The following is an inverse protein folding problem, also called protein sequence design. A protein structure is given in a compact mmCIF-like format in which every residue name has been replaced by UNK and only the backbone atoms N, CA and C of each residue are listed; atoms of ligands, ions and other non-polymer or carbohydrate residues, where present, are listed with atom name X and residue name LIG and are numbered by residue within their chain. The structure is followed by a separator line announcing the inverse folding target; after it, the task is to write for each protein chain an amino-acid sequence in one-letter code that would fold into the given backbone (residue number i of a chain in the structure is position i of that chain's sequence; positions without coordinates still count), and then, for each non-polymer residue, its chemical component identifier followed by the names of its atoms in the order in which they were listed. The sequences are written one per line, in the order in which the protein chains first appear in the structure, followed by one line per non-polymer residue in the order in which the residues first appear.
data_IF_391557134389
#
_entry.id   IF_391557134389
#
_cell.length_a   1.000
_cell.length_b   1.000
_cell.length_c   1.000
_cell.angle_alpha   90.00
_cell.angle_beta   90.00
_cell.angle_gamma   90.00
#
_symmetry.space_group_name_H-M   'P 1'
#
loop_
_entity.id
_entity.type
_entity.pdbx_description
1 polymer ?
#
# COMPACT_ATOMS: atom_id res chain seq x y z
N UNK A 1 -30.80 -3.33 5.79
CA UNK A 1 -29.60 -2.06 5.36
C UNK A 1 -29.13 -2.56 4.07
N UNK A 2 -28.52 -1.80 3.91
CA UNK A 2 -27.79 -2.30 2.22
C UNK A 2 -26.54 -2.51 2.67
N UNK A 3 -26.06 -3.09 1.95
CA UNK A 3 -24.46 -3.75 2.39
C UNK A 3 -23.37 -2.25 1.26
N UNK A 4 -22.41 -2.52 2.32
CA UNK A 4 -21.27 -1.32 1.50
C UNK A 4 -21.31 -1.82 0.26
N UNK A 5 -20.83 -0.01 -0.36
CA UNK A 5 -20.55 -0.71 -1.80
C UNK A 5 -18.97 -0.36 -2.70
N UNK A 6 -18.55 0.18 -1.22
CA UNK A 6 -17.17 0.42 -1.23
C UNK A 6 -16.17 0.05 -0.14
N UNK A 7 -14.98 -0.36 -0.02
CA UNK A 7 -14.20 -0.63 0.83
C UNK A 7 -13.99 0.25 1.91
N UNK A 8 -14.17 1.73 1.97
CA UNK A 8 -14.12 3.08 2.35
C UNK A 8 -15.12 2.77 3.35
N UNK A 9 -16.51 2.28 3.25
CA UNK A 9 -17.41 2.02 3.87
C UNK A 9 -17.53 1.28 4.59
N UNK A 10 -17.10 -0.06 4.03
CA UNK A 10 -16.27 -1.11 5.34
C UNK A 10 -15.78 -1.30 6.42
N UNK A 11 -14.59 0.01 6.70
CA UNK A 11 -14.10 0.56 7.22
C UNK A 11 -14.36 1.26 8.08
N UNK A 12 -15.34 2.49 7.05
CA UNK A 12 -16.10 3.24 8.31
C UNK A 12 -17.27 2.57 9.06
N UNK A 13 -17.87 1.82 8.49
CA UNK A 13 -19.03 0.40 9.31
C UNK A 13 -18.17 0.48 11.03
N UNK A 14 -16.90 -0.34 10.48
CA UNK A 14 -16.42 -1.30 11.35
C UNK A 14 -15.63 0.08 12.29
N UNK A 15 -14.81 0.92 12.31
CA UNK A 15 -14.54 1.95 12.80
C UNK A 15 -15.90 2.26 13.85
N UNK A 16 -17.57 2.84 13.46
CA UNK A 16 -18.59 3.19 14.17
C UNK A 16 -18.40 2.05 14.99
N UNK A 17 -19.39 0.86 14.81
CA UNK A 17 -19.83 -0.16 15.26
C UNK A 17 -19.10 -0.75 16.06
N UNK A 18 -17.73 -1.17 16.19
CA UNK A 18 -16.47 -1.94 16.79
C UNK A 18 -16.02 -1.13 17.71
N UNK A 19 -15.33 0.37 17.71
CA UNK A 19 -14.77 0.98 17.88
C UNK A 19 -15.29 2.23 18.50
N UNK A 20 -16.62 2.67 18.10
CA UNK A 20 -17.31 3.58 18.83
C UNK A 20 -16.98 4.95 18.07
N UNK A 21 -16.30 4.90 17.06
CA UNK A 21 -15.46 6.17 16.29
C UNK A 21 -16.90 6.86 15.95
N UNK A 22 -16.65 8.41 16.21
CA UNK A 22 -17.59 9.42 15.67
C UNK A 22 -17.34 9.47 14.55
N UNK A 23 -18.78 9.62 13.45
CA UNK A 23 -18.98 10.09 12.58
C UNK A 23 -18.39 11.04 11.60
N UNK A 24 -18.25 11.90 12.66
CA UNK A 24 -18.01 13.54 12.71
C UNK A 24 -16.34 13.20 12.40
N UNK A 25 -15.81 12.24 12.66
CA UNK A 25 -14.22 12.11 12.32
C UNK A 25 -13.83 11.32 11.33
N UNK A 26 -14.79 10.89 10.58
CA UNK A 26 -14.72 9.34 9.90
C UNK A 26 -14.71 10.26 8.16
N UNK A 27 -13.75 10.30 7.39
CA UNK A 27 -13.71 11.14 6.05
C UNK A 27 -13.40 9.97 5.12
N UNK A 28 -14.06 9.71 3.97
CA UNK A 28 -14.57 9.00 3.02
C UNK A 28 -13.82 9.15 1.73
N UNK A 29 -12.90 8.31 0.87
CA UNK A 29 -12.79 8.66 -0.36
C UNK A 29 -12.94 7.51 -1.10
N UNK A 30 -14.39 7.32 -1.57
CA UNK A 30 -15.07 6.43 -2.51
C UNK A 30 -14.96 5.99 -3.95
N UNK A 31 -13.77 7.17 -4.58
CA UNK A 31 -13.73 7.34 -5.74
C UNK A 31 -12.29 6.77 -6.80
N UNK A 32 -11.47 6.91 -5.64
CA UNK A 32 -9.83 6.21 -5.81
C UNK A 32 -9.92 4.46 -6.36
N UNK A 33 -8.87 4.78 -7.45
CA UNK A 33 -9.15 3.48 -8.07
C UNK A 33 -7.11 2.70 -7.78
N UNK A 34 -6.32 3.58 -7.22
CA UNK A 34 -4.60 3.38 -7.11
C UNK A 34 -4.24 3.85 -5.68
N UNK A 35 -3.57 3.59 -5.66
CA UNK A 35 -2.85 4.84 -4.30
C UNK A 35 -2.46 5.78 -4.52
N UNK A 36 -1.86 6.18 -5.93
CA UNK A 36 -1.53 7.94 -5.89
C UNK A 36 -2.96 8.50 -5.84
N UNK A 37 -4.29 8.32 -6.31
CA UNK A 37 -5.48 8.41 -6.21
C UNK A 37 -5.93 8.80 -4.85
N UNK A 38 -5.40 7.88 -4.10
CA UNK A 38 -6.27 7.71 -2.54
C UNK A 38 -5.48 8.73 -2.15
N UNK A 39 -3.99 8.89 -1.61
CA UNK A 39 -3.23 9.90 -1.32
C UNK A 39 -3.74 11.11 -2.08
N UNK A 40 -3.76 11.80 -3.36
CA UNK A 40 -4.49 12.63 -3.52
C UNK A 40 -5.70 13.47 -3.12
N UNK A 41 -6.87 12.35 -2.98
CA UNK A 41 -8.38 12.20 -2.70
C UNK A 41 -7.97 12.36 -0.86
N UNK A 42 -7.29 12.06 -0.63
CA UNK A 42 -6.85 12.12 1.54
C UNK A 42 -6.74 13.79 1.26
N UNK A 43 -5.46 14.03 0.48
CA UNK A 43 -5.09 15.88 0.74
C UNK A 43 -6.29 16.83 0.09
N UNK A 44 -6.85 15.94 -0.77
CA UNK A 44 -8.32 17.17 -0.83
C UNK A 44 -9.20 16.98 0.05
N UNK A 45 -9.69 16.25 0.66
CA UNK A 45 -10.61 16.33 1.90
C UNK A 45 -10.12 16.73 3.21
N UNK A 46 -8.88 16.52 3.39
CA UNK A 46 -8.15 17.86 4.76
C UNK A 46 -8.21 19.17 4.13
N UNK A 47 -8.35 20.04 2.86
CA UNK A 47 -8.28 21.18 2.48
C UNK A 47 -9.72 21.47 2.42
N UNK A 48 -10.54 20.82 2.01
CA UNK A 48 -12.14 20.93 1.57
C UNK A 48 -12.62 21.10 3.29
N UNK A 49 -12.11 20.02 4.42
CA UNK A 49 -12.66 20.29 5.71
C UNK A 49 -11.63 21.02 6.78
N UNK A 50 -10.86 21.52 5.91
CA UNK A 50 -9.85 22.29 6.54
C UNK A 50 -8.77 21.56 7.92
N UNK A 51 -8.79 20.56 7.46
CA UNK A 51 -8.34 19.47 8.30
C UNK A 51 -6.47 19.78 9.01
N UNK A 52 -6.20 20.20 10.17
CA UNK A 52 -4.51 20.58 9.91
C UNK A 52 -3.84 19.05 10.27
N UNK A 53 -3.22 18.90 9.88
CA UNK A 53 -2.50 17.34 9.59
C UNK A 53 -0.83 17.59 9.67
N UNK A 54 -0.23 18.20 10.71
CA UNK A 54 1.35 18.40 10.87
C UNK A 54 1.44 16.94 11.19
N UNK A 55 0.99 15.67 11.15
CA UNK A 55 1.60 14.42 11.57
C UNK A 55 0.29 13.84 10.56
N UNK A 56 0.49 12.93 10.00
CA UNK A 56 -0.50 11.97 9.56
C UNK A 56 0.06 10.26 10.30
N UNK A 57 -0.77 9.32 10.38
CA UNK A 57 -0.19 7.96 9.98
C UNK A 57 -0.54 7.11 9.03
N UNK A 58 0.14 6.74 7.93
CA UNK A 58 -0.17 5.95 6.96
C UNK A 58 0.04 4.30 7.26
N UNK A 59 -1.67 3.78 6.98
CA UNK A 59 -1.62 2.55 7.58
C UNK A 59 -2.02 2.25 5.82
N UNK A 60 -1.04 0.74 5.36
CA UNK A 60 -1.41 -0.08 4.33
C UNK A 60 -0.95 -1.82 4.91
N UNK A 61 -1.77 -2.52 3.46
CA UNK A 61 -0.63 -3.98 3.39
C UNK A 61 0.70 -3.32 3.63
N UNK A 62 1.03 -4.52 4.04
CA UNK A 62 2.41 -4.09 4.75
C UNK A 62 3.45 -4.63 3.77
N UNK A 63 2.59 -5.26 2.43
CA UNK A 63 3.29 -5.70 1.04
C UNK A 63 3.85 -4.36 0.31
N UNK A 64 2.37 -3.15 0.20
CA UNK A 64 2.17 -2.15 -0.46
C UNK A 64 2.73 -1.11 0.40
N UNK A 65 3.05 -0.97 1.85
CA UNK A 65 3.26 -0.03 2.51
C UNK A 65 4.37 0.78 1.66
N UNK A 66 5.63 0.14 1.77
CA UNK A 66 6.23 1.09 1.08
C UNK A 66 6.20 2.14 -0.54
N UNK A 67 5.67 1.45 -1.33
CA UNK A 67 4.77 2.44 -2.16
C UNK A 67 3.96 3.55 -1.94
N UNK A 68 3.25 2.76 -1.21
CA UNK A 68 1.94 3.92 -0.63
C UNK A 68 2.77 4.80 0.36
N UNK A 69 3.96 4.51 0.71
CA UNK A 69 4.76 5.99 1.64
C UNK A 69 5.81 6.60 0.83
N UNK A 70 6.16 6.12 0.15
CA UNK A 70 7.12 7.02 -1.12
C UNK A 70 5.90 7.90 -1.60
N UNK A 71 4.97 7.53 -2.08
CA UNK A 71 4.01 8.39 -2.91
C UNK A 71 3.27 9.25 -2.34
N UNK A 72 3.01 8.87 -1.08
CA UNK A 72 3.09 10.02 0.04
C UNK A 72 4.15 11.16 0.46
N UNK A 73 5.35 10.78 0.35
CA UNK A 73 6.11 11.81 0.63
C UNK A 73 6.59 12.59 -0.77
N UNK A 74 6.05 11.98 -1.85
CA UNK A 74 5.89 13.02 -3.06
C UNK A 74 4.12 14.18 -3.07
N UNK A 75 3.99 13.97 -2.11
CA UNK A 75 2.27 14.86 -2.70
C UNK A 75 2.90 15.76 -1.03
N UNK A 76 3.25 15.25 0.04
CA UNK A 76 3.22 16.36 0.94
C UNK A 76 4.49 17.01 1.44
N UNK A 77 4.32 18.16 2.10
CA UNK A 77 5.44 18.89 2.22
C UNK A 77 6.29 18.68 3.22
N UNK A 78 7.96 19.16 3.28
CA UNK A 78 8.69 19.29 4.12
C UNK A 78 8.58 19.13 5.60
N UNK A 79 6.69 19.68 5.89
CA UNK A 79 6.67 19.97 7.46
C UNK A 79 5.72 19.20 8.19
N UNK A 80 5.72 18.41 7.05
CA UNK A 80 4.33 17.66 7.81
C UNK A 80 5.04 16.17 8.05
N UNK A 81 4.89 15.52 9.06
CA UNK A 81 5.46 14.35 9.35
C UNK A 81 4.49 13.54 9.48
N UNK A 82 5.27 11.99 8.03
CA UNK A 82 4.53 10.46 8.19
C UNK A 82 4.69 9.73 8.53
N UNK A 83 4.04 9.46 9.54
CA UNK A 83 4.32 7.96 9.92
C UNK A 83 4.16 6.54 9.28
N UNK A 84 4.90 5.69 8.84
CA UNK A 84 4.47 4.57 8.09
C UNK A 84 4.45 3.52 9.19
N UNK A 85 3.22 2.93 8.62
CA UNK A 85 2.88 1.80 9.99
C UNK A 85 2.04 0.44 8.94
N UNK A 86 2.64 -0.78 9.25
CA UNK A 86 2.11 -1.62 8.65
C UNK A 86 1.69 -2.87 10.45
N UNK A 87 0.55 -2.91 10.28
CA UNK A 87 -0.26 -3.46 11.40
C UNK A 87 0.56 -4.52 11.89
N UNK A 88 1.01 -5.27 10.79
CA UNK A 88 1.43 -6.35 10.76
C UNK A 88 2.88 -7.24 9.45
N UNK A 89 3.57 -7.78 10.27
CA UNK A 89 4.84 -8.47 9.12
C UNK A 89 4.58 -9.94 9.14
N UNK A 90 4.12 -10.32 7.80
CA UNK A 90 4.11 -11.61 7.27
C UNK A 90 5.58 -12.57 7.36
N UNK A 91 5.22 -13.47 8.02
CA UNK A 91 6.37 -14.28 8.52
C UNK A 91 5.93 -15.92 7.60
N UNK A 92 7.18 -16.25 7.06
CA UNK A 92 6.99 -17.59 6.30
C UNK A 92 7.90 -18.57 7.03
N UNK A 93 7.19 -19.53 6.69
CA UNK A 93 7.65 -20.88 6.98
C UNK A 93 9.08 -21.12 6.18
N UNK A 94 10.15 -22.34 6.48
CA UNK A 94 10.91 -22.28 6.05
C UNK A 94 10.47 -23.47 4.29
N UNK A 95 8.86 -23.59 4.15
CA UNK A 95 8.85 -24.65 2.63
C UNK A 95 8.07 -23.14 2.03
N UNK A 96 7.92 -22.51 2.62
CA UNK A 96 7.87 -21.02 2.17
C UNK A 96 5.85 -20.89 2.03
N UNK A 97 5.35 -21.35 2.65
CA UNK A 97 4.46 -20.70 3.11
C UNK A 97 3.72 -20.06 4.37
N UNK A 98 3.10 -19.29 4.17
CA UNK A 98 2.65 -18.21 5.94
C UNK A 98 2.14 -19.09 6.90
N UNK A 99 3.15 -18.87 8.07
CA UNK A 99 3.04 -18.94 9.71
C UNK A 99 1.31 -18.12 9.65
N UNK A 100 0.75 -19.18 10.46
CA UNK A 100 -0.55 -19.52 10.98
C UNK A 100 -1.02 -18.28 11.62
N UNK A 101 -0.38 -17.70 11.99
CA UNK A 101 -0.89 -16.55 13.04
C UNK A 101 -0.96 -14.87 12.43
N UNK A 102 -0.73 -15.16 11.20
CA UNK A 102 -1.55 -14.19 10.33
C UNK A 102 -2.43 -14.59 9.27
N UNK A 103 -3.68 -15.14 10.07
CA UNK A 103 -4.75 -15.68 9.32
C UNK A 103 -5.33 -14.65 8.62
N UNK A 104 -5.80 -15.08 7.00
CA UNK A 104 -6.77 -14.57 6.31
C UNK A 104 -6.36 -13.12 5.18
N UNK A 105 -4.84 -13.17 5.80
CA UNK A 105 -4.55 -11.74 4.73
C UNK A 105 -4.20 -11.93 3.30
N UNK A 106 -3.46 -13.22 3.15
CA UNK A 106 -3.25 -13.90 1.33
C UNK A 106 -3.37 -15.14 1.45
N UNK A 107 -4.30 -15.65 0.53
CA UNK A 107 -4.48 -17.22 0.16
C UNK A 107 -3.38 -17.50 -0.79
N UNK A 108 -3.06 -18.50 -0.61
CA UNK A 108 -2.03 -19.36 -1.80
C UNK A 108 -0.77 -18.71 -2.05
N UNK A 109 -0.51 -18.27 -3.51
CA UNK A 109 0.06 -17.48 -4.31
C UNK A 109 0.12 -15.84 -4.15
N UNK A 110 -1.07 -15.17 -3.58
CA UNK A 110 -0.95 -13.98 -3.46
C UNK A 110 -0.24 -13.35 -2.77
N UNK A 111 0.24 -13.56 -1.68
CA UNK A 111 1.70 -13.04 -1.46
C UNK A 111 3.36 -12.84 -2.02
N UNK A 112 3.07 -13.63 -3.19
CA UNK A 112 3.99 -13.90 -4.00
C UNK A 112 3.85 -12.77 -5.03
N UNK A 113 2.74 -13.09 -5.58
CA UNK A 113 2.08 -12.10 -6.72
C UNK A 113 2.46 -10.43 -6.35
N UNK A 114 1.96 -10.08 -4.68
CA UNK A 114 1.89 -8.44 -4.78
C UNK A 114 3.05 -8.46 -4.46
N UNK A 115 4.02 -9.17 -3.78
CA UNK A 115 5.46 -8.65 -3.33
C UNK A 115 6.43 -8.60 -4.59
N UNK A 116 6.00 -9.66 -5.57
CA UNK A 116 6.69 -9.12 -7.19
C UNK A 116 6.47 -8.25 -7.54
N UNK A 117 4.94 -7.96 -7.54
CA UNK A 117 4.63 -6.67 -8.40
C UNK A 117 4.54 -5.43 -7.83
N UNK A 118 4.98 -5.16 -6.33
CA UNK A 118 5.33 -4.15 -5.52
C UNK A 118 7.52 -3.73 -5.93
N UNK A 119 7.77 -4.89 -5.39
CA UNK A 119 9.48 -4.76 -6.18
C UNK A 119 9.44 -4.12 -7.45
N UNK A 120 8.70 -4.95 -8.21
CA UNK A 120 8.38 -4.21 -9.56
C UNK A 120 8.39 -3.06 -9.88
N UNK A 121 7.55 -2.91 -9.77
CA UNK A 121 6.85 -1.21 -9.60
C UNK A 121 8.03 -0.24 -8.87
N UNK A 122 8.53 -0.71 -7.62
CA UNK A 122 9.61 -0.01 -6.92
C UNK A 122 10.80 0.16 -7.97
N UNK A 123 11.12 -0.43 -8.81
CA UNK A 123 12.47 -0.17 -9.71
C UNK A 123 12.54 0.87 -10.58
N UNK A 124 13.83 1.54 -10.58
CA UNK A 124 14.40 2.34 -11.68
C UNK A 124 14.61 1.93 -12.48
N UNK A 125 14.17 1.44 -13.18
CA UNK A 125 14.67 1.35 -14.43
C UNK A 125 13.26 1.55 -15.19
N UNK A 126 13.89 0.76 -16.83
CA UNK A 126 13.01 0.94 -18.01
C UNK A 126 11.00 0.28 -17.26
N UNK A 127 11.32 -0.31 -16.80
CA UNK A 127 9.90 -1.17 -16.49
C UNK A 127 8.82 -0.68 -15.22
N UNK A 128 10.17 0.02 -14.45
CA UNK A 128 9.44 0.27 -12.85
C UNK A 128 8.73 1.52 -12.85
N UNK A 129 8.45 1.98 -11.57
CA UNK A 129 7.66 3.46 -11.86
C UNK A 129 8.80 4.39 -11.52
N UNK A 130 9.95 4.32 -11.05
CA UNK A 130 10.87 5.31 -10.92
C UNK A 130 11.46 6.49 -12.03
N UNK A 131 12.24 7.14 -11.70
CA UNK A 131 12.65 8.07 -13.19
C UNK A 131 13.08 7.83 -14.18
N UNK A 132 13.72 6.81 -14.28
CA UNK A 132 14.53 6.30 -15.56
C UNK A 132 13.19 5.17 -16.25
N UNK A 133 12.07 5.07 -15.14
CA UNK A 133 10.62 4.15 -16.09
C UNK A 133 9.49 5.05 -16.50
N UNK A 134 8.26 4.67 -15.75
CA UNK A 134 7.23 4.97 -15.87
C UNK A 134 7.03 6.96 -15.08
N UNK A 135 8.33 7.56 -14.47
CA UNK A 135 8.32 8.52 -13.93
C UNK A 135 7.51 8.67 -12.82
N UNK A 136 6.34 7.60 -12.27
CA UNK A 136 5.59 7.92 -11.32
C UNK A 136 5.83 8.07 -9.96
N UNK A 137 7.10 7.87 -9.37
CA UNK A 137 7.71 7.32 -8.06
C UNK A 137 8.77 7.93 -8.02
N UNK A 138 9.44 9.09 -6.95
CA UNK A 138 11.24 9.13 -6.98
C UNK A 138 11.87 8.05 -6.79
N UNK A 139 13.45 8.18 -7.19
CA UNK A 139 14.04 6.89 -7.31
C UNK A 139 13.69 6.77 -5.57
N UNK A 140 14.32 4.98 -5.83
CA UNK A 140 13.64 4.09 -4.12
C UNK A 140 14.95 2.96 -4.25
N UNK A 141 15.74 3.42 -2.75
CA UNK A 141 17.07 2.55 -3.07
C UNK A 141 15.98 0.95 -2.49
N UNK A 142 16.14 -0.14 -3.39
CA UNK A 142 16.10 -1.28 -3.49
C UNK A 142 17.16 -1.68 -2.87
N UNK A 143 17.02 -2.63 -1.50
CA UNK A 143 18.47 -3.38 -1.06
C UNK A 143 18.74 -4.34 -2.11
N UNK A 144 19.80 -5.10 -2.24
CA UNK A 144 20.29 -5.99 -2.86
C UNK A 144 19.83 -7.34 -2.69
N UNK A 145 19.46 -7.82 -1.77
CA UNK A 145 19.12 -9.16 -1.44
C UNK A 145 17.18 -9.10 -1.46
N UNK A 146 16.63 -8.03 -1.94
CA UNK A 146 15.19 -7.93 -1.94
C UNK A 146 15.55 -8.10 -3.63
N UNK A 147 16.28 -7.79 -4.49
CA UNK A 147 16.00 -7.81 -5.48
C UNK A 147 16.70 -9.02 -5.95
N UNK A 148 18.31 -9.29 -5.49
CA UNK A 148 18.19 -10.97 -5.70
C UNK A 148 17.13 -12.18 -5.09
N UNK A 149 15.97 -11.65 -4.16
CA UNK A 149 15.43 -12.69 -3.61
C UNK A 149 14.35 -12.36 -5.25
N UNK A 150 13.56 -10.72 -5.28
CA UNK A 150 13.29 -10.73 -6.64
C UNK A 150 13.45 -11.53 -7.42
N UNK A 151 14.84 -11.97 -8.39
CA UNK A 151 15.02 -12.42 -9.80
C UNK A 151 14.84 -13.76 -9.53
N UNK A 152 14.88 -14.43 -7.95
CA UNK A 152 15.07 -15.72 -8.37
C UNK A 152 13.49 -16.25 -8.53
N UNK A 153 12.82 -15.35 -6.97
CA UNK A 153 11.36 -15.67 -7.58
C UNK A 153 10.61 -15.91 -8.96
N UNK A 154 10.79 -14.55 -9.78
CA UNK A 154 10.62 -14.19 -10.47
C UNK A 154 10.63 -15.16 -11.57
N UNK A 155 11.99 -15.81 -12.16
CA UNK A 155 12.44 -17.06 -12.31
C UNK A 155 11.37 -18.36 -12.26
N UNK A 156 11.29 -18.51 -11.07
CA UNK A 156 10.44 -19.70 -10.64
C UNK A 156 8.76 -19.25 -10.83
N UNK A 157 8.62 -18.64 -11.14
CA UNK A 157 7.07 -17.93 -10.96
C UNK A 157 6.29 -16.76 -12.28
N UNK A 158 6.85 -16.77 -13.57
CA UNK A 158 7.15 -15.67 -14.10
C UNK A 158 5.60 -15.41 -14.49
N UNK A 159 5.11 -16.33 -14.35
CA UNK A 159 3.31 -16.08 -14.66
C UNK A 159 2.76 -15.02 -13.62
N UNK A 160 3.11 -14.78 -12.37
CA UNK A 160 2.89 -13.89 -11.44
C UNK A 160 3.53 -12.44 -11.74
N UNK A 161 4.92 -12.42 -12.44
CA UNK A 161 5.12 -11.05 -12.85
C UNK A 161 4.68 -10.46 -14.35
N UNK A 162 4.17 -11.51 -15.02
CA UNK A 162 3.13 -10.96 -16.31
C UNK A 162 2.33 -9.94 -16.25
N UNK A 163 1.14 -10.54 -14.96
CA UNK A 163 0.21 -9.73 -14.14
C UNK A 163 0.72 -8.11 -13.62
N UNK A 164 1.89 -7.92 -13.49
CA UNK A 164 2.37 -6.61 -13.33
C UNK A 164 3.16 -5.75 -14.38
N UNK A 165 2.93 -6.14 -15.82
CA UNK A 165 3.11 -5.26 -16.88
C UNK A 165 1.76 -4.71 -17.56
#
# INVERSE_FOLDING_TARGET
DQLPESEAEIYACLAKDKYQIESSSIFMDKTSTNTSENIKNAIQIFNDHTIKHETMILIQDPILQKRSYVTALDMFNDRQKIINYAPIIPKLNSDGTIENDTPYLWEGTRLYELALGEVYRLRDDENGYGPKGKGFLRHVDIPEEVNRSFEIIADKMPEYLARCQ
#
